data_IF_218616947454
#
_entry.id   IF_218616947454
#
_cell.length_a   1.000
_cell.length_b   1.000
_cell.length_c   1.000
_cell.angle_alpha   90.00
_cell.angle_beta   90.00
_cell.angle_gamma   90.00
#
_symmetry.space_group_name_H-M   'P 1'
#
loop_
_entity.id
_entity.type
_entity.pdbx_description
1 polymer ?
#
# COMPACT_ATOMS: atom_id res chain seq x y z
N UNK A 1 -63.00 -4.15 9.58
CA UNK A 1 -61.83 -4.43 8.18
C UNK A 1 -60.53 -3.44 8.49
N UNK A 2 -59.91 -3.56 9.11
CA UNK A 2 -59.06 -2.62 9.74
C UNK A 2 -58.26 -1.91 8.67
N UNK A 3 -58.19 -0.46 8.70
CA UNK A 3 -57.14 -0.02 7.41
C UNK A 3 -56.02 0.37 7.49
N UNK A 4 -55.27 -0.29 8.88
CA UNK A 4 -54.30 0.14 9.23
C UNK A 4 -53.35 -0.99 8.45
N UNK A 5 -53.28 -1.94 7.93
CA UNK A 5 -52.82 -3.35 7.42
C UNK A 5 -52.30 -3.07 5.81
N UNK A 6 -52.90 -1.62 5.13
CA UNK A 6 -52.61 -1.62 3.78
C UNK A 6 -51.28 -0.48 3.45
N UNK A 7 -51.27 0.32 5.00
CA UNK A 7 -50.06 1.15 5.01
C UNK A 7 -48.77 0.52 5.05
N UNK A 8 -48.49 -0.76 5.87
CA UNK A 8 -47.60 -0.89 6.03
C UNK A 8 -46.60 -1.60 5.36
N UNK A 9 -47.98 -2.24 3.75
CA UNK A 9 -47.30 -3.10 2.68
C UNK A 9 -46.27 -2.05 1.92
N UNK A 10 -46.74 -0.92 1.66
CA UNK A 10 -46.94 0.09 0.30
C UNK A 10 -45.44 0.71 0.96
N UNK A 11 -45.37 0.80 2.45
CA UNK A 11 -43.83 1.47 3.11
C UNK A 11 -42.42 0.44 2.58
N UNK A 12 -43.15 -1.12 2.18
CA UNK A 12 -42.21 -1.87 2.39
C UNK A 12 -41.72 -2.22 1.32
N UNK A 13 -42.31 -1.51 -0.05
CA UNK A 13 -42.31 -1.69 -1.58
C UNK A 13 -41.02 -0.57 -1.92
N UNK A 14 -41.49 0.65 -1.40
CA UNK A 14 -40.64 1.26 -1.44
C UNK A 14 -38.97 1.73 -1.03
N UNK A 15 -38.69 0.82 -0.08
CA UNK A 15 -37.74 0.46 0.81
C UNK A 15 -37.35 -0.48 0.12
N UNK A 16 -37.55 -1.30 -0.90
CA UNK A 16 -37.12 -2.34 -1.68
C UNK A 16 -36.87 -1.53 -2.94
N UNK A 17 -37.55 -0.50 -3.19
CA UNK A 17 -37.18 -0.11 -4.44
C UNK A 17 -35.99 0.53 -4.43
N UNK A 18 -35.79 1.48 -3.39
CA UNK A 18 -34.31 2.34 -3.44
C UNK A 18 -33.04 1.38 -3.12
N UNK A 19 -33.19 0.11 -2.94
CA UNK A 19 -32.10 -0.90 -2.65
C UNK A 19 -31.64 -1.69 -3.57
N UNK A 20 -33.17 -1.60 -4.85
CA UNK A 20 -32.67 -1.97 -5.83
C UNK A 20 -32.29 -1.21 -6.83
N UNK A 21 -32.08 0.56 -6.83
CA UNK A 21 -31.90 1.23 -7.63
C UNK A 21 -30.24 1.54 -6.97
N UNK A 22 -29.64 1.42 -5.92
CA UNK A 22 -28.57 1.66 -5.61
C UNK A 22 -27.69 0.61 -6.02
N UNK A 23 -27.98 -0.77 -6.13
CA UNK A 23 -27.23 -1.73 -6.38
C UNK A 23 -27.17 -2.03 -8.08
N UNK A 24 -27.54 -1.25 -8.98
CA UNK A 24 -27.63 -0.95 -10.50
C UNK A 24 -26.33 -0.13 -10.96
N UNK A 25 -26.43 0.95 -10.36
CA UNK A 25 -25.15 1.90 -10.79
C UNK A 25 -23.99 1.49 -9.92
N UNK A 26 -23.70 0.18 -9.86
CA UNK A 26 -22.27 -0.65 -9.18
C UNK A 26 -21.44 -1.44 -10.10
N UNK A 27 -22.19 -1.37 -11.42
CA UNK A 27 -21.93 -2.73 -12.79
C UNK A 27 -21.86 -1.79 -13.96
N UNK A 28 -21.32 -0.72 -13.91
CA UNK A 28 -20.18 0.29 -15.37
C UNK A 28 -18.92 -0.74 -15.15
N UNK A 29 -18.82 -1.57 -15.98
CA UNK A 29 -17.53 -2.16 -16.56
C UNK A 29 -16.84 -0.40 -16.97
N UNK A 30 -15.23 -0.37 -17.11
CA UNK A 30 -14.07 0.61 -17.39
C UNK A 30 -14.73 0.34 -19.07
N UNK A 31 -14.88 1.72 -19.69
CA UNK A 31 -15.00 2.03 -21.00
C UNK A 31 -13.98 0.79 -21.93
N UNK A 32 -14.65 0.80 -23.35
CA UNK A 32 -13.69 -0.34 -24.40
C UNK A 32 -13.08 0.44 -24.48
N UNK A 33 -12.64 1.81 -24.55
CA UNK A 33 -11.59 2.36 -24.59
C UNK A 33 -10.27 2.18 -23.52
N UNK A 34 -10.54 1.75 -22.30
CA UNK A 34 -9.50 1.91 -21.51
C UNK A 34 -7.97 1.29 -21.93
N UNK A 35 -7.28 1.87 -21.20
CA UNK A 35 -5.75 1.94 -21.69
C UNK A 35 -4.82 1.91 -20.35
N UNK A 36 -4.28 0.26 -20.29
CA UNK A 36 -3.34 0.52 -18.78
C UNK A 36 -2.35 1.72 -19.00
N UNK A 37 -1.73 2.34 -19.82
CA UNK A 37 -0.41 3.46 -20.15
C UNK A 37 -1.68 4.54 -19.24
N UNK A 38 -3.08 4.92 -18.99
CA UNK A 38 -4.13 5.82 -18.77
C UNK A 38 -3.83 5.57 -16.90
N UNK A 39 -3.32 4.72 -16.08
CA UNK A 39 -3.37 4.71 -14.39
C UNK A 39 -2.13 5.36 -14.70
N UNK A 40 -0.89 5.86 -15.18
CA UNK A 40 0.23 6.78 -14.85
C UNK A 40 -0.77 8.18 -15.01
N UNK A 41 -1.71 8.83 -15.42
CA UNK A 41 -2.21 9.88 -15.72
C UNK A 41 -2.98 10.87 -14.31
N UNK A 42 -3.33 9.99 -13.47
CA UNK A 42 -4.67 10.89 -12.22
C UNK A 42 -3.86 10.75 -10.83
N UNK A 43 -3.40 12.04 -10.67
CA UNK A 43 -2.90 12.01 -9.08
C UNK A 43 -4.44 12.12 -8.64
N UNK A 44 -4.60 11.44 -6.87
CA UNK A 44 -5.47 11.11 -6.00
C UNK A 44 -6.57 12.16 -5.91
N UNK A 45 -7.29 12.22 -6.14
CA UNK A 45 -8.85 12.85 -5.94
C UNK A 45 -9.69 12.39 -5.78
N UNK A 46 -10.86 12.91 -4.94
CA UNK A 46 -12.72 12.41 -5.09
C UNK A 46 -13.36 12.05 -6.29
N UNK A 47 -13.82 11.33 -6.77
CA UNK A 47 -14.45 11.38 -8.21
C UNK A 47 -14.99 12.38 -8.52
N UNK A 48 -15.04 13.08 -9.88
CA UNK A 48 -15.03 13.84 -10.20
C UNK A 48 -16.97 14.04 -10.17
N UNK A 49 -17.44 15.17 -9.39
CA UNK A 49 -19.02 15.19 -9.17
C UNK A 49 -19.29 16.23 -10.19
N UNK A 50 -20.16 15.70 -11.02
CA UNK A 50 -20.72 16.51 -12.59
C UNK A 50 -20.63 17.98 -12.54
N UNK A 51 -19.81 18.74 -12.83
CA UNK A 51 -20.02 20.16 -12.82
C UNK A 51 -19.04 20.68 -13.98
N UNK A 52 -19.35 21.43 -14.97
CA UNK A 52 -19.09 22.35 -15.76
C UNK A 52 -17.55 22.79 -16.71
N UNK A 53 -17.11 22.20 -17.34
CA UNK A 53 -16.65 23.16 -18.45
C UNK A 53 -15.00 23.39 -17.94
N UNK A 54 -14.48 22.56 -17.54
CA UNK A 54 -12.76 22.76 -17.29
C UNK A 54 -12.11 22.23 -18.57
N UNK A 55 -11.29 23.24 -18.61
CA UNK A 55 -10.52 23.10 -20.40
C UNK A 55 -9.51 21.72 -19.62
N UNK A 56 -9.39 20.76 -21.59
CA UNK A 56 -8.76 19.89 -21.54
C UNK A 56 -7.10 20.10 -20.17
N UNK A 57 -6.93 18.83 -19.16
CA UNK A 57 -5.57 18.82 -18.66
C UNK A 57 -4.83 18.59 -19.66
N UNK A 58 -3.30 19.42 -19.98
CA UNK A 58 -2.68 19.06 -20.51
C UNK A 58 -1.70 17.67 -20.03
N UNK A 59 -1.86 17.14 -21.26
CA UNK A 59 -1.16 15.39 -20.89
C UNK A 59 -0.18 15.64 -20.02
N UNK A 60 0.34 15.55 -18.49
CA UNK A 60 1.89 15.61 -18.12
C UNK A 60 2.16 14.59 -18.73
N UNK A 61 3.81 14.93 -19.90
CA UNK A 61 4.42 13.44 -20.23
C UNK A 61 5.07 12.70 -18.59
N UNK A 62 5.39 11.57 -18.69
CA UNK A 62 5.89 10.84 -17.94
C UNK A 62 7.49 11.79 -17.72
N UNK A 63 8.07 12.26 -16.59
CA UNK A 63 8.97 12.60 -16.18
C UNK A 63 10.36 11.57 -15.77
N UNK A 64 11.25 11.00 -16.54
CA UNK A 64 11.92 10.06 -16.49
C UNK A 64 12.76 10.46 -14.55
N UNK A 65 13.14 11.31 -14.91
CA UNK A 65 14.28 11.96 -13.64
C UNK A 65 13.46 12.15 -12.06
N UNK A 66 12.17 12.22 -12.44
CA UNK A 66 10.97 12.55 -11.07
C UNK A 66 9.57 12.02 -11.62
N UNK A 67 9.49 10.74 -11.56
CA UNK A 67 8.18 9.75 -11.69
C UNK A 67 7.79 10.03 -11.04
N UNK A 68 5.83 10.51 -11.31
CA UNK A 68 4.64 10.31 -10.08
C UNK A 68 4.80 8.73 -10.02
N UNK A 69 4.97 8.73 -8.72
CA UNK A 69 5.24 7.73 -7.80
C UNK A 69 4.43 7.59 -6.32
N UNK A 70 3.32 6.46 -6.20
CA UNK A 70 2.90 6.05 -5.18
C UNK A 70 2.90 4.78 -4.50
N UNK A 71 3.05 4.63 -3.25
CA UNK A 71 3.96 3.55 -2.16
C UNK A 71 4.31 2.62 -3.12
N UNK A 72 5.67 2.97 -3.60
CA UNK A 72 7.15 1.86 -3.99
C UNK A 72 7.42 1.17 -3.03
N UNK A 73 7.45 -0.04 -3.93
CA UNK A 73 8.23 -1.01 -3.80
C UNK A 73 9.19 -1.60 -4.94
N UNK A 74 10.66 -2.02 -4.64
CA UNK A 74 11.69 -2.35 -5.23
C UNK A 74 12.29 -3.97 -5.55
N UNK A 75 12.71 -4.26 -7.12
CA UNK A 75 13.19 -5.74 -6.54
C UNK A 75 14.33 -4.96 -7.73
N UNK A 76 15.87 -5.50 -7.58
CA UNK A 76 16.64 -6.02 -8.66
C UNK A 76 16.61 -7.02 -8.97
N UNK A 77 16.75 -7.46 -10.82
CA UNK A 77 16.81 -8.83 -11.22
C UNK A 77 18.16 -8.07 -12.24
N UNK A 78 19.06 -9.22 -12.59
CA UNK A 78 20.17 -8.85 -12.96
C UNK A 78 20.86 -7.40 -12.59
N UNK A 79 21.64 -6.88 -14.03
CA UNK A 79 21.74 -5.02 -13.88
C UNK A 79 20.38 -4.24 -13.21
N UNK A 80 18.93 -4.42 -13.53
CA UNK A 80 18.01 -3.86 -13.79
C UNK A 80 17.03 -3.72 -12.26
N UNK A 81 16.95 -2.29 -12.23
CA UNK A 81 15.87 -2.53 -10.77
C UNK A 81 14.25 -1.99 -11.60
N UNK A 82 13.72 -2.97 -10.80
CA UNK A 82 11.75 -2.66 -10.73
C UNK A 82 11.25 -2.46 -10.06
N UNK A 83 10.69 -1.62 -10.27
CA UNK A 83 9.85 -0.15 -9.18
C UNK A 83 8.43 -0.92 -9.70
N UNK A 84 7.63 -0.93 -8.31
CA UNK A 84 5.94 -1.31 -8.36
C UNK A 84 5.20 -0.62 -7.59
N UNK A 85 4.52 -0.32 -7.84
CA UNK A 85 3.71 1.31 -6.92
C UNK A 85 2.18 0.86 -7.67
N UNK A 86 1.67 1.47 -6.63
CA UNK A 86 0.33 2.24 -6.85
C UNK A 86 -0.01 1.98 -7.79
N UNK A 87 -1.12 1.53 -8.93
CA UNK A 87 -1.22 2.68 -10.02
C UNK A 87 -2.62 1.16 -10.70
N UNK A 88 -3.27 1.08 -11.93
CA UNK A 88 -3.70 0.44 -12.44
C UNK A 88 -3.34 -1.14 -12.75
N UNK A 89 -3.56 -1.84 -12.41
CA UNK A 89 -3.01 -3.18 -12.26
C UNK A 89 -1.60 -3.74 -11.14
N UNK A 90 -1.35 -2.70 -10.56
CA UNK A 90 0.27 -2.49 -10.21
C UNK A 90 0.98 -2.00 -11.05
N UNK A 91 1.28 -0.57 -11.25
CA UNK A 91 2.36 -0.22 -12.49
C UNK A 91 4.01 -0.13 -12.25
N UNK A 92 4.24 -0.46 -13.10
CA UNK A 92 6.07 -0.83 -13.21
C UNK A 92 6.75 0.57 -13.72
N UNK A 93 7.79 0.50 -12.93
CA UNK A 93 8.85 1.43 -13.93
C UNK A 93 10.70 0.49 -13.64
N UNK A 94 10.87 0.71 -15.07
CA UNK A 94 12.41 0.14 -14.85
C UNK A 94 13.53 1.20 -14.62
N UNK A 95 14.72 0.70 -14.19
CA UNK A 95 16.13 2.05 -13.81
C UNK A 95 17.34 1.10 -13.79
N UNK A 96 18.40 1.31 -14.39
CA UNK A 96 19.34 0.96 -14.65
C UNK A 96 20.72 1.65 -13.47
N UNK A 97 20.12 2.44 -12.77
CA UNK A 97 20.83 3.65 -11.87
C UNK A 97 20.37 3.96 -10.84
N UNK A 98 18.97 3.79 -10.48
CA UNK A 98 18.22 4.59 -9.71
C UNK A 98 18.08 5.81 -10.04
N UNK A 99 18.35 6.89 -11.13
CA UNK A 99 18.16 7.88 -11.26
C UNK A 99 17.09 8.34 -12.45
N UNK A 100 17.06 7.60 -13.75
CA UNK A 100 16.49 7.23 -14.65
C UNK A 100 15.73 6.23 -15.05
N UNK A 101 14.50 6.85 -15.06
CA UNK A 101 13.56 5.54 -14.69
C UNK A 101 12.67 5.39 -16.12
N UNK A 102 12.43 4.42 -16.49
CA UNK A 102 11.32 4.03 -17.74
C UNK A 102 10.00 3.29 -17.65
N UNK A 103 8.83 3.30 -18.17
CA UNK A 103 7.36 2.60 -18.08
C UNK A 103 7.91 1.16 -18.27
N UNK A 104 7.58 0.05 -17.76
CA UNK A 104 8.04 -1.22 -18.12
C UNK A 104 6.13 -2.14 -18.09
N UNK A 105 5.68 -0.94 -18.04
CA UNK A 105 4.14 -1.83 -17.74
C UNK A 105 3.22 -2.07 -16.75
N UNK A 106 2.53 -3.49 -16.24
CA UNK A 106 1.74 -3.39 -14.85
C UNK A 106 2.03 -4.89 -14.87
N UNK A 107 1.61 -5.05 -13.17
CA UNK A 107 1.53 -6.57 -13.14
C UNK A 107 0.08 -7.29 -13.96
N UNK A 108 -0.59 -6.33 -13.84
CA UNK A 108 -1.83 -6.85 -14.36
C UNK A 108 -2.66 -6.40 -15.21
N UNK A 109 -2.77 -6.66 -16.72
CA UNK A 109 -3.77 -6.12 -17.78
C UNK A 109 -4.97 -6.09 -17.51
N UNK A 110 -5.65 -7.20 -16.93
CA UNK A 110 -6.86 -7.20 -16.18
C UNK A 110 -7.41 -7.57 -14.99
N UNK A 111 -7.57 -6.57 -14.38
CA UNK A 111 -8.40 -6.86 -12.81
C UNK A 111 -8.44 -8.12 -12.41
N UNK A 112 -7.75 -8.79 -11.02
CA UNK A 112 -8.19 -10.04 -10.61
C UNK A 112 -9.48 -10.30 -10.64
N UNK A 113 -10.37 -10.99 -11.28
CA UNK A 113 -11.80 -11.01 -10.92
C UNK A 113 -12.45 -11.83 -9.63
N UNK A 114 -11.73 -12.04 -8.47
CA UNK A 114 -12.19 -13.12 -7.30
C UNK A 114 -11.88 -11.22 -6.39
N UNK A 115 -11.31 -10.20 -7.00
CA UNK A 115 -11.25 -9.21 -6.24
C UNK A 115 -12.10 -8.17 -6.91
N UNK A 116 -12.62 -7.68 -8.14
CA UNK A 116 -13.65 -7.32 -8.41
C UNK A 116 -15.23 -8.16 -7.54
N UNK A 117 -15.40 -9.00 -7.83
CA UNK A 117 -16.52 -9.67 -7.29
C UNK A 117 -16.63 -9.82 -5.59
N UNK A 118 -15.38 -9.32 -4.66
CA UNK A 118 -15.85 -9.59 -3.22
C UNK A 118 -15.29 -8.17 -2.98
N UNK A 119 -14.60 -7.84 -3.18
CA UNK A 119 -13.71 -6.37 -2.32
C UNK A 119 -14.86 -4.83 -3.73
N UNK A 120 -16.09 -4.97 -2.49
CA UNK A 120 -16.55 -3.51 -3.09
C UNK A 120 -16.10 -2.33 -3.23
N UNK A 121 -16.17 -1.33 -4.10
CA UNK A 121 -15.55 -0.60 -4.31
C UNK A 121 -14.10 -0.61 -5.08
N UNK A 122 -13.47 -1.68 -5.22
CA UNK A 122 -12.71 -2.28 -6.50
C UNK A 122 -12.63 -1.96 -7.39
N UNK A 123 -11.91 -1.24 -8.21
CA UNK A 123 -12.03 -1.39 -9.68
C UNK A 123 -10.88 -0.99 -11.02
N UNK A 124 -9.97 -1.78 -9.89
CA UNK A 124 -8.74 -2.76 -11.15
C UNK A 124 -7.53 -1.34 -10.61
N UNK A 125 -7.73 -0.55 -9.21
CA UNK A 125 -6.67 0.56 -8.95
C UNK A 125 -6.63 -0.07 -8.12
N UNK A 126 -4.81 -1.00 -8.00
CA UNK A 126 -4.30 -1.93 -7.08
C UNK A 126 -3.40 -1.02 -6.47
N UNK A 127 -3.57 -1.40 -5.23
CA UNK A 127 -2.59 -0.59 -4.22
C UNK A 127 -1.78 -1.31 -3.49
N UNK A 128 -0.57 -0.25 -3.16
CA UNK A 128 0.77 -0.85 -2.66
C UNK A 128 0.96 -1.95 -2.22
N UNK A 129 1.92 -2.62 -3.73
CA UNK A 129 2.10 -3.73 -3.77
C UNK A 129 3.77 -4.18 -3.14
N UNK A 130 4.13 -5.10 -2.57
CA UNK A 130 5.32 -5.30 -2.32
C UNK A 130 5.60 -6.96 -2.73
N UNK A 131 7.18 -6.51 -2.96
CA UNK A 131 7.65 -7.60 -3.83
C UNK A 131 9.31 -7.77 -3.41
N UNK A 132 9.18 -9.83 -2.93
CA UNK A 132 10.19 -10.40 -2.73
C UNK A 132 10.66 -11.61 -3.45
N UNK A 133 11.71 -12.06 -3.34
CA UNK A 133 12.91 -13.35 -4.01
C UNK A 133 11.95 -14.08 -3.27
N UNK A 134 11.69 -15.10 -3.10
CA UNK A 134 11.35 -16.73 -2.33
C UNK A 134 11.91 -18.04 -3.40
N UNK A 135 12.88 -18.47 -3.21
CA UNK A 135 13.54 -19.50 -4.08
C UNK A 135 13.34 -19.56 -5.45
N UNK A 136 13.15 -19.76 -6.54
CA UNK A 136 13.47 -19.43 -8.06
C UNK A 136 12.30 -18.45 -8.55
N UNK A 137 11.45 -18.09 -7.56
CA UNK A 137 10.59 -17.23 -7.90
C UNK A 137 9.96 -15.63 -7.61
N UNK A 138 9.82 -14.66 -8.36
CA UNK A 138 9.43 -13.56 -7.24
C UNK A 138 7.56 -13.54 -7.02
N UNK A 139 7.74 -13.58 -5.99
CA UNK A 139 6.20 -13.20 -5.02
C UNK A 139 5.67 -11.41 -4.90
N UNK A 140 4.47 -11.09 -5.19
CA UNK A 140 4.17 -10.04 -5.18
C UNK A 140 2.72 -9.88 -4.41
N UNK A 141 2.71 -9.62 -3.48
CA UNK A 141 1.46 -8.98 -2.29
C UNK A 141 0.91 -7.72 -3.13
N UNK A 142 -0.37 -7.66 -3.34
CA UNK A 142 -1.11 -5.94 -3.42
C UNK A 142 -2.70 -6.15 -3.15
N UNK A 143 -2.71 -5.05 -2.78
CA UNK A 143 -3.79 -4.39 -2.23
C UNK A 143 -5.32 -4.10 -3.09
N UNK A 144 -6.02 -4.73 -2.83
CA UNK A 144 -7.88 -4.67 -3.49
C UNK A 144 -8.60 -3.48 -2.29
N UNK A 145 -9.01 -2.56 -2.90
CA UNK A 145 -9.59 -1.67 -1.29
C UNK A 145 -10.33 -0.03 -2.46
N UNK A 146 -11.08 0.30 -1.39
CA UNK A 146 -11.62 1.84 -1.52
C UNK A 146 -11.28 2.66 -0.21
N UNK A 147 -10.96 3.54 -0.81
CA UNK A 147 -10.41 4.95 0.19
C UNK A 147 -11.57 5.27 1.42
N UNK A 148 -11.16 5.24 2.94
CA UNK A 148 -11.82 5.32 3.56
C UNK A 148 -12.62 4.40 4.55
N UNK A 149 -12.27 2.96 3.89
CA UNK A 149 -13.07 2.18 4.57
C UNK A 149 -12.05 0.57 4.79
N UNK A 150 -12.48 -0.55 5.53
CA UNK A 150 -11.98 -1.68 5.74
C UNK A 150 -12.40 -2.47 5.00
N UNK A 151 -13.04 -2.65 3.87
CA UNK A 151 -13.71 -3.43 3.34
C UNK A 151 -12.69 -3.60 1.89
N UNK A 152 -11.71 -4.50 2.51
CA UNK A 152 -10.24 -4.38 1.43
C UNK A 152 -9.87 -5.88 2.01
N UNK A 153 -8.53 -6.55 0.79
CA UNK A 153 -8.38 -7.77 0.29
C UNK A 153 -6.75 -7.43 0.06
N UNK A 154 -6.12 -8.73 0.39
CA UNK A 154 -4.61 -8.93 -0.05
C UNK A 154 -4.30 -9.85 -1.14
N UNK A 155 -3.90 -10.02 -1.97
CA UNK A 155 -3.71 -10.64 -3.20
C UNK A 155 -2.69 -11.64 -2.94
N UNK A 156 -2.02 -12.42 -4.28
CA UNK A 156 -0.81 -12.50 -4.09
C UNK A 156 -0.57 -13.09 -5.68
N UNK A 157 0.60 -12.45 -6.47
CA UNK A 157 0.94 -12.72 -7.33
C UNK A 157 1.97 -13.18 -7.37
N UNK A 158 2.55 -14.21 -8.86
CA UNK A 158 4.10 -14.87 -9.14
C UNK A 158 4.18 -14.73 -10.44
N UNK A 159 5.45 -14.40 -10.69
CA UNK A 159 6.30 -14.99 -11.52
C UNK A 159 8.02 -15.40 -11.51
N UNK A 160 8.38 -15.61 -12.70
CA UNK A 160 10.17 -16.34 -12.35
C UNK A 160 10.73 -15.21 -12.72
N UNK A 161 10.32 -14.27 -13.80
CA UNK A 161 11.12 -13.29 -14.32
C UNK A 161 10.80 -11.99 -13.96
N UNK A 162 11.44 -10.94 -13.58
CA UNK A 162 10.76 -9.44 -13.66
C UNK A 162 11.28 -9.01 -14.99
N UNK A 163 11.96 -9.40 -15.85
CA UNK A 163 12.56 -8.92 -17.35
C UNK A 163 11.32 -9.05 -18.31
N UNK A 164 10.77 -8.39 -19.04
CA UNK A 164 9.58 -8.54 -20.05
C UNK A 164 9.85 -9.28 -20.98
N UNK A 165 11.33 -9.64 -21.22
CA UNK A 165 11.42 -10.08 -22.52
C UNK A 165 12.33 -11.57 -22.39
N UNK A 166 11.94 -11.78 -21.23
CA UNK A 166 12.47 -13.36 -20.85
C UNK A 166 11.59 -13.87 -21.25
N UNK A 167 11.63 -15.37 -21.43
CA UNK A 167 10.01 -16.20 -21.78
C UNK A 167 10.04 -16.77 -20.35
N UNK A 168 10.37 -16.60 -19.35
CA UNK A 168 10.24 -17.00 -17.46
C UNK A 168 9.16 -15.58 -17.45
N UNK A 169 9.04 -14.71 -17.87
CA UNK A 169 8.14 -13.33 -17.67
C UNK A 169 6.64 -13.51 -18.14
N UNK A 170 5.75 -13.84 -16.53
CA UNK A 170 4.37 -13.68 -17.05
C UNK A 170 4.13 -13.62 -15.52
N UNK A 171 3.24 -12.69 -14.59
CA UNK A 171 2.71 -13.13 -13.93
C UNK A 171 1.64 -13.93 -14.01
N UNK A 172 1.38 -14.74 -12.80
CA UNK A 172 0.16 -15.71 -12.30
C UNK A 172 -0.31 -14.81 -11.12
N UNK A 173 -1.66 -14.79 -11.17
CA UNK A 173 -2.64 -14.18 -9.91
C UNK A 173 -3.10 -15.64 -8.95
N UNK A 174 -2.50 -15.48 -7.70
CA UNK A 174 -2.70 -16.78 -6.42
C UNK A 174 -4.12 -16.55 -6.14
N UNK A 175 -4.64 -15.48 -6.18
CA UNK A 175 -6.08 -15.09 -5.09
C UNK A 175 -6.20 -13.89 -4.16
N UNK A 176 -6.64 -14.18 -3.43
CA UNK A 176 -6.68 -13.70 -2.17
C UNK A 176 -6.05 -14.55 -0.50
N UNK A 177 -5.08 -13.87 0.25
CA UNK A 177 -4.60 -13.89 1.23
C UNK A 177 -5.02 -13.76 2.47
N UNK A 178 -5.27 -12.16 2.31
CA UNK A 178 -5.84 -11.62 3.86
C UNK A 178 -7.17 -10.79 3.35
N UNK A 179 -8.38 -10.88 4.48
CA UNK A 179 -9.57 -9.70 4.13
C UNK A 179 -9.58 -9.24 5.60
N UNK A 180 -9.98 -7.92 5.02
CA UNK A 180 -11.00 -7.41 6.24
C UNK A 180 -12.23 -6.57 5.68
N UNK A 181 -13.33 -6.89 6.64
CA UNK A 181 -14.46 -6.51 6.40
C UNK A 181 -15.06 -5.74 7.24
N UNK A 182 -15.55 -4.17 6.57
CA UNK A 182 -16.35 -3.35 7.74
C UNK A 182 -17.03 -4.01 8.83
N UNK A 183 -16.60 -3.40 9.91
CA UNK A 183 -17.27 -3.38 11.21
C UNK A 183 -17.39 -4.82 11.81
N UNK A 184 -16.02 -5.64 11.04
CA UNK A 184 -15.88 -7.20 11.10
C UNK A 184 -14.34 -7.03 12.15
N UNK A 185 -14.15 -6.88 11.08
CA UNK A 185 -12.29 -6.87 11.48
C UNK A 185 -11.77 -5.43 12.04
N UNK A 186 -11.09 -5.29 13.00
CA UNK A 186 -10.55 -4.25 13.72
C UNK A 186 -9.18 -3.41 12.80
N UNK A 187 -8.93 -3.84 11.77
CA UNK A 187 -7.54 -3.49 11.06
C UNK A 187 -8.05 -3.69 9.43
N UNK A 188 -7.08 -3.21 8.63
CA UNK A 188 -8.08 -2.86 7.06
C UNK A 188 -6.55 -3.59 6.36
N UNK A 189 -6.53 -4.52 5.85
CA UNK A 189 -5.93 -5.27 4.74
C UNK A 189 -5.62 -4.43 3.30
N UNK A 190 -4.51 -3.37 3.62
CA UNK A 190 -3.95 -3.26 2.72
C UNK A 190 -2.81 -2.78 3.28
N UNK A 191 -1.44 -2.52 2.52
CA UNK A 191 -0.29 -2.17 2.87
C UNK A 191 0.45 -3.46 3.03
N UNK A 192 0.61 -4.60 2.16
CA UNK A 192 1.26 -5.65 2.56
C UNK A 192 2.93 -5.83 2.40
N UNK A 193 3.63 -6.16 3.63
CA UNK A 193 5.00 -6.37 3.16
C UNK A 193 5.43 -7.55 3.68
N UNK A 194 5.92 -8.59 2.91
CA UNK A 194 6.33 -10.14 3.40
C UNK A 194 7.97 -9.76 4.37
N UNK A 195 7.99 -10.72 5.15
CA UNK A 195 8.99 -10.83 5.59
C UNK A 195 9.75 -12.55 5.71
N UNK A 196 10.78 -12.73 5.61
CA UNK A 196 11.31 -14.02 6.12
C UNK A 196 12.52 -13.84 7.52
N UNK A 197 11.92 -14.63 8.22
CA UNK A 197 12.79 -14.69 9.68
C UNK A 197 14.35 -14.67 9.74
N UNK A 198 14.98 -14.84 10.34
CA UNK A 198 15.99 -15.62 10.74
C UNK A 198 16.07 -16.77 10.45
N UNK A 199 15.17 -17.60 10.75
CA UNK A 199 14.59 -18.90 10.62
C UNK A 199 14.12 -19.61 9.49
N UNK A 200 13.83 -18.97 8.67
CA UNK A 200 13.51 -18.85 7.49
C UNK A 200 11.82 -18.94 7.12
N UNK A 201 11.26 -19.04 8.31
CA UNK A 201 9.90 -18.66 8.32
C UNK A 201 9.14 -17.59 7.60
N UNK A 202 7.87 -17.66 6.32
CA UNK A 202 7.49 -16.22 5.74
C UNK A 202 6.82 -15.90 7.37
N UNK A 203 6.08 -14.19 7.12
CA UNK A 203 5.70 -13.16 7.73
C UNK A 203 4.60 -12.41 6.81
N UNK A 204 3.89 -11.99 7.08
CA UNK A 204 3.22 -11.09 6.37
C UNK A 204 2.57 -9.91 7.33
N UNK A 205 3.49 -9.11 7.30
CA UNK A 205 3.05 -7.26 7.92
C UNK A 205 1.73 -6.87 7.02
N UNK A 206 1.20 -6.29 7.69
CA UNK A 206 -0.05 -5.41 7.03
C UNK A 206 -0.64 -4.10 7.61
N UNK A 207 -1.31 -3.14 7.33
CA UNK A 207 -2.36 -2.24 7.88
C UNK A 207 -1.89 -0.99 7.35
N UNK A 208 -3.36 -0.31 7.71
CA UNK A 208 -3.35 1.32 7.63
C UNK A 208 -4.69 1.53 8.66
N UNK A 209 -3.96 2.62 9.38
CA UNK A 209 -5.28 2.83 10.67
C UNK A 209 -5.65 1.94 11.41
N UNK A 210 -7.10 2.21 11.34
CA UNK A 210 -7.73 1.12 12.77
C UNK A 210 -6.95 0.82 13.82
N UNK A 211 -6.78 -0.36 14.33
CA UNK A 211 -6.29 -1.56 15.20
C UNK A 211 -4.12 -1.28 15.11
N UNK A 212 -3.97 0.01 13.57
CA UNK A 212 -2.94 -0.09 13.17
C UNK A 212 -2.07 -1.69 12.54
N UNK A 213 -1.09 -1.75 12.72
CA UNK A 213 -0.09 -2.62 12.39
C UNK A 213 -0.25 -4.07 12.58
N UNK A 214 -0.81 -4.85 11.84
CA UNK A 214 -0.68 -6.38 11.65
C UNK A 214 0.73 -7.28 11.71
N UNK A 215 0.91 -8.13 12.00
CA UNK A 215 1.39 -9.26 12.07
C UNK A 215 1.00 -10.47 11.96
N UNK A 216 1.21 -11.57 11.01
CA UNK A 216 0.76 -13.18 10.94
C UNK A 216 2.04 -13.77 10.25
N UNK A 217 2.41 -15.01 11.05
CA UNK A 217 2.97 -16.10 10.21
C UNK A 217 2.38 -16.59 9.33
N UNK A 218 2.89 -17.14 7.82
CA UNK A 218 2.15 -17.35 6.88
C UNK A 218 3.01 -18.67 6.68
N UNK A 219 2.20 -19.95 5.89
CA UNK A 219 2.71 -21.24 5.16
C UNK A 219 3.48 -21.25 4.86
N UNK A 220 4.43 -22.06 4.38
CA UNK A 220 5.40 -22.02 2.95
C UNK A 220 4.86 -22.26 1.87
N UNK A 221 2.94 -22.21 1.49
CA UNK A 221 2.57 -21.61 0.10
C UNK A 221 2.70 -19.98 -0.03
N UNK A 222 3.15 -19.31 0.97
CA UNK A 222 3.43 -17.59 1.43
C UNK A 222 2.22 -17.31 1.03
N UNK A 223 1.17 -17.73 1.35
CA UNK A 223 -0.47 -17.47 0.90
C UNK A 223 -1.44 -17.56 2.22
N UNK A 224 -1.47 -18.63 3.15
CA UNK A 224 -2.20 -19.32 4.10
C UNK A 224 -1.84 -18.76 5.11
N UNK A 225 -2.02 -17.60 6.47
CA UNK A 225 -2.10 -17.24 7.41
C UNK A 225 -2.54 -18.90 8.62
N UNK A 226 -1.32 -18.63 9.67
CA UNK A 226 -1.19 -19.36 10.61
C UNK A 226 -1.02 -18.53 12.10
N UNK A 227 -2.43 -18.82 12.65
CA UNK A 227 -2.94 -18.13 13.47
C UNK A 227 -3.93 -17.13 13.74
N UNK A 228 -4.12 -16.31 14.62
CA UNK A 228 -4.62 -15.24 14.52
C UNK A 228 -3.30 -13.50 14.54
N UNK A 229 -3.72 -13.13 13.53
CA UNK A 229 -3.02 -11.21 13.62
C UNK A 229 -2.89 -11.43 15.06
N UNK A 230 -1.43 -10.59 14.56
CA UNK A 230 -1.53 -9.26 16.47
C UNK A 230 -1.17 -8.66 15.74
N UNK A 231 -1.69 -7.39 16.74
CA UNK A 231 -1.18 -5.95 16.54
C UNK A 231 0.38 -5.83 16.97
N UNK A 232 1.47 -4.57 16.37
CA UNK A 232 2.64 -4.76 16.44
C UNK A 232 3.25 -3.58 16.59
N UNK A 233 2.31 -2.49 15.68
CA UNK A 233 2.37 -0.80 15.90
C UNK A 233 0.91 -0.60 15.91
N UNK A 234 1.08 0.89 16.30
CA UNK A 234 -0.08 2.42 16.92
C UNK A 234 0.43 3.82 16.87
N UNK A 235 -0.44 4.48 15.96
CA UNK A 235 0.24 5.21 16.11
C UNK A 235 -0.36 6.55 17.64
N UNK A 236 -1.20 5.91 17.71
CA UNK A 236 -2.23 5.83 19.19
C UNK A 236 -2.10 5.18 20.66
N UNK A 237 -2.13 5.67 22.17
CA UNK A 237 -2.46 4.43 22.74
C UNK A 237 -3.86 3.64 22.38
N UNK A 238 -3.66 2.39 22.77
CA UNK A 238 -4.54 1.41 22.76
C UNK A 238 -6.06 2.12 23.02
N UNK A 239 -6.26 2.72 24.13
CA UNK A 239 -7.47 2.91 24.43
C UNK A 239 -8.28 4.14 24.13
N UNK A 240 -7.19 4.74 22.81
CA UNK A 240 -7.92 5.85 22.31
C UNK A 240 -8.02 5.47 20.60
N UNK A 241 -7.82 3.96 20.10
CA UNK A 241 -8.07 3.52 18.91
C UNK A 241 -9.99 2.69 19.43
N UNK A 242 -10.68 3.72 17.90
CA UNK A 242 -11.98 3.49 17.77
C UNK A 242 -12.17 2.27 16.95
N UNK A 243 -12.44 0.84 17.63
CA UNK A 243 -13.14 -0.07 17.32
C UNK A 243 -14.08 -0.21 16.91
N UNK A 244 -14.47 -1.36 15.92
CA UNK A 244 -15.90 -1.28 14.95
C UNK A 244 -16.31 -0.39 14.08
N UNK A 245 -15.20 0.53 14.01
CA UNK A 245 -15.80 1.95 13.37
C UNK A 245 -15.81 1.38 11.65
N UNK A 246 -16.67 2.07 11.21
CA UNK A 246 -17.17 2.05 9.82
C UNK A 246 -16.29 3.03 8.71
N UNK A 247 -15.39 3.66 9.22
CA UNK A 247 -14.31 4.63 8.57
C UNK A 247 -13.39 4.65 9.03
N UNK A 248 -12.31 5.10 8.58
CA UNK A 248 -11.04 5.17 8.90
C UNK A 248 -10.73 5.73 10.31
N UNK A 249 -10.31 5.56 11.67
CA UNK A 249 -10.37 6.77 13.05
C UNK A 249 -9.23 7.26 12.68
N UNK A 250 -8.60 7.72 14.03
CA UNK A 250 -7.28 8.58 13.77
C UNK A 250 -5.95 8.01 14.35
N UNK A 251 -6.45 7.05 14.39
CA UNK A 251 -4.31 5.97 14.42
C UNK A 251 -3.71 5.96 13.29
N UNK A 252 -3.50 7.08 12.75
CA UNK A 252 -2.83 6.82 11.18
C UNK A 252 -1.26 6.46 11.50
N UNK A 253 -1.31 5.37 11.32
CA UNK A 253 -0.15 4.54 10.87
C UNK A 253 -0.06 3.85 10.09
N UNK A 254 0.33 3.55 8.77
CA UNK A 254 0.48 2.31 7.46
C UNK A 254 1.19 2.13 6.96
N UNK A 255 1.77 1.34 6.37
CA UNK A 255 2.58 1.15 5.13
C UNK A 255 3.99 0.23 5.97
N UNK A 256 3.84 -0.69 6.79
CA UNK A 256 4.94 -1.47 7.46
C UNK A 256 5.82 -2.13 6.55
N UNK A 257 7.33 -1.73 6.75
CA UNK A 257 8.07 -2.39 6.30
C UNK A 257 9.47 -3.22 6.87
N UNK A 258 9.73 -4.02 7.15
CA UNK A 258 10.47 -5.17 8.21
C UNK A 258 11.78 -5.64 7.22
N UNK A 259 12.99 -4.87 7.94
CA UNK A 259 14.37 -5.83 7.45
C UNK A 259 14.77 -6.07 8.74
N UNK A 260 16.03 -6.97 8.34
CA UNK A 260 16.43 -7.50 9.48
C UNK A 260 18.35 -7.04 9.04
N UNK A 261 18.85 -6.49 10.44
CA UNK A 261 20.02 -5.92 10.36
C UNK A 261 20.76 -5.98 11.84
N UNK A 262 22.30 -6.58 11.67
CA UNK A 262 22.53 -6.71 12.78
C UNK A 262 21.90 -7.75 14.11
N UNK A 263 21.28 -8.53 14.05
CA UNK A 263 19.96 -8.90 15.11
C UNK A 263 19.24 -8.41 15.61
N UNK A 264 18.72 -7.70 14.96
CA UNK A 264 16.95 -6.93 15.06
C UNK A 264 16.41 -6.67 13.75
N UNK A 265 15.16 -6.84 13.89
CA UNK A 265 14.55 -6.29 13.12
C UNK A 265 13.99 -4.84 13.44
N UNK A 266 13.82 -4.00 11.98
CA UNK A 266 13.51 -2.85 12.14
C UNK A 266 12.16 -2.30 11.13
N UNK A 267 11.30 -2.28 11.66
CA UNK A 267 10.00 -2.17 11.63
C UNK A 267 10.05 -0.91 11.14
N UNK A 268 9.76 -0.21 9.95
CA UNK A 268 9.22 1.29 9.57
C UNK A 268 7.83 1.05 9.28
N UNK A 269 7.54 2.29 9.47
CA UNK A 269 5.98 2.85 9.36
C UNK A 269 6.04 4.52 8.89
N UNK A 270 4.61 4.56 8.49
CA UNK A 270 4.39 5.77 8.24
C UNK A 270 3.32 6.05 8.80
N UNK A 271 3.77 7.39 9.62
CA UNK A 271 3.20 8.19 10.09
C UNK A 271 1.76 9.37 9.73
N UNK A 272 0.88 9.57 10.65
CA UNK A 272 -0.12 10.75 9.78
C UNK A 272 -0.64 10.62 8.57
N UNK A 273 -0.91 11.87 7.61
CA UNK A 273 -1.93 11.79 6.67
C UNK A 273 -1.00 12.00 5.42
N UNK A 274 -1.05 10.82 4.46
CA UNK A 274 -0.85 10.87 3.08
C UNK A 274 -1.91 12.19 1.91
N UNK A 275 -1.71 11.90 1.13
CA UNK A 275 -3.08 12.47 -0.06
C UNK A 275 -3.59 13.42 -0.26
N UNK A 276 -2.75 14.18 0.61
CA UNK A 276 -3.29 15.93 0.61
C UNK A 276 -2.47 16.60 0.10
N UNK A 277 -1.92 16.25 -1.15
CA UNK A 277 -0.18 17.30 -1.54
C UNK A 277 0.48 17.98 -1.35
N UNK A 278 0.23 19.13 -0.77
CA UNK A 278 1.27 20.51 0.18
C UNK A 278 0.66 20.15 1.42
N UNK A 279 -0.64 19.98 1.99
CA UNK A 279 -1.19 19.88 3.05
C UNK A 279 -0.84 18.30 3.47
N UNK A 280 -0.52 17.50 3.37
CA UNK A 280 0.43 15.84 3.83
C UNK A 280 1.39 16.23 4.84
N UNK A 281 0.93 15.60 5.87
CA UNK A 281 1.84 15.34 6.67
C UNK A 281 2.54 14.40 7.08
N UNK A 282 2.55 13.57 6.07
CA UNK A 282 3.02 11.99 6.10
C UNK A 282 4.64 11.87 6.55
N UNK A 283 4.96 10.77 7.13
CA UNK A 283 5.96 10.96 7.67
C UNK A 283 6.64 9.50 7.96
N UNK A 284 7.96 9.08 7.91
CA UNK A 284 8.66 7.67 7.85
C UNK A 284 9.03 7.71 9.33
N UNK A 285 8.61 6.36 10.22
CA UNK A 285 9.10 6.69 11.48
C UNK A 285 9.81 4.60 11.58
N UNK A 286 10.48 4.40 12.78
CA UNK A 286 11.01 3.31 12.74
C UNK A 286 11.40 2.74 14.73
N UNK A 287 11.03 1.52 14.39
CA UNK A 287 11.38 0.98 15.67
C UNK A 287 11.98 -0.52 15.42
N UNK A 288 12.60 -0.87 16.58
CA UNK A 288 13.53 -2.26 16.26
C UNK A 288 13.30 -2.87 17.38
N UNK A 289 13.27 -4.56 17.27
CA UNK A 289 13.21 -5.69 18.13
C UNK A 289 14.39 -6.88 17.93
N UNK A 290 14.40 -7.70 18.65
CA UNK A 290 15.04 -8.77 18.74
C UNK A 290 14.13 -10.06 18.01
N UNK A 291 12.88 -9.91 18.40
CA UNK A 291 12.02 -10.70 17.70
C UNK A 291 11.07 -10.03 16.69
N UNK A 292 10.71 -11.29 15.48
CA UNK A 292 9.60 -10.05 15.28
C UNK A 292 8.86 -9.99 15.10
N UNK A 293 8.02 -10.66 16.35
CA UNK A 293 6.64 -10.32 16.97
C UNK A 293 6.73 -9.51 17.61
N UNK A 294 7.92 -8.55 17.96
CA UNK A 294 7.93 -7.36 18.95
C UNK A 294 8.46 -7.88 20.50
N UNK A 295 7.99 -6.94 21.52
CA UNK A 295 7.61 -5.69 21.06
C UNK A 295 9.37 -4.33 20.07
N UNK A 296 8.37 -3.87 19.53
CA UNK A 296 9.05 -3.14 19.08
C UNK A 296 9.57 -1.53 19.84
N UNK A 297 10.46 -0.87 19.44
CA UNK A 297 10.48 0.22 20.35
C UNK A 297 11.69 1.28 19.50
N UNK A 298 11.25 2.68 19.89
CA UNK A 298 11.95 3.53 19.11
C UNK A 298 13.53 3.83 19.99
N UNK A 299 13.94 5.01 19.58
CA UNK A 299 15.61 5.01 20.21
C UNK A 299 15.29 5.42 21.50
N UNK A 300 14.62 5.99 22.05
CA UNK A 300 13.95 6.73 23.27
C UNK A 300 13.67 5.16 24.16
N UNK A 301 13.20 4.00 23.66
CA UNK A 301 12.64 3.19 23.92
C UNK A 301 11.77 3.09 24.28
N UNK A 302 10.06 4.07 23.40
CA UNK A 302 9.03 3.89 23.50
C UNK A 302 8.36 2.79 22.47
N UNK A 303 7.78 1.74 23.46
CA UNK A 303 6.68 0.90 22.62
C UNK A 303 6.02 1.49 20.89
N UNK A 304 6.31 0.99 19.97
CA UNK A 304 5.38 1.30 18.93
C UNK A 304 3.64 1.27 19.28
N UNK A 305 3.60 0.01 19.76
CA UNK A 305 1.97 -0.47 20.27
C UNK A 305 1.66 0.87 20.93
N UNK A 306 2.52 1.88 21.25
CA UNK A 306 2.18 3.15 22.35
C UNK A 306 2.08 4.15 21.54
N UNK A 307 2.42 4.14 20.56
CA UNK A 307 2.64 5.54 19.44
C UNK A 307 4.06 5.85 19.76
N UNK A 308 5.23 5.39 19.99
CA UNK A 308 6.67 5.47 19.75
C UNK A 308 6.75 5.24 18.21
N UNK A 309 7.95 5.24 17.90
CA UNK A 309 8.51 5.26 16.41
C UNK A 309 9.31 6.62 16.38
N UNK A 310 10.34 6.51 15.81
CA UNK A 310 11.86 7.64 16.03
C UNK A 310 11.25 7.84 13.89
N UNK A 311 11.43 8.99 14.07
CA UNK A 311 10.96 9.78 13.10
C UNK A 311 12.79 9.83 12.05
N UNK A 312 12.43 9.46 10.75
CA UNK A 312 13.62 9.39 9.78
C UNK A 312 13.62 10.01 9.04
N UNK A 313 12.47 10.73 8.29
CA UNK A 313 12.14 11.57 7.40
C UNK A 313 10.67 12.04 7.34
N UNK A 314 10.16 13.16 6.98
CA UNK A 314 9.06 13.48 7.28
C UNK A 314 8.76 14.83 6.06
N UNK A 315 8.45 15.80 6.57
CA UNK A 315 8.98 17.39 5.67
C UNK A 315 10.30 17.65 5.47
N UNK A 316 10.82 17.82 4.49
CA UNK A 316 11.85 18.75 4.23
C UNK A 316 11.83 19.56 3.20
N UNK A 317 12.64 20.31 2.76
CA UNK A 317 12.47 21.71 1.97
C UNK A 317 12.11 21.36 0.48
N UNK A 318 12.40 19.64 0.06
CA UNK A 318 11.77 19.77 -1.26
C UNK A 318 10.00 19.16 -1.34
N UNK A 319 10.35 18.02 0.27
CA UNK A 319 8.56 18.10 0.49
C UNK A 319 7.95 17.92 1.23
N UNK A 320 6.57 18.04 1.60
CA UNK A 320 5.33 18.56 2.16
C UNK A 320 5.35 16.94 2.97
N UNK A 321 5.66 15.84 2.51
CA UNK A 321 5.96 14.64 3.80
C UNK A 321 6.43 13.53 2.81
N UNK A 322 7.00 12.84 3.79
CA UNK A 322 7.73 11.67 3.03
C UNK A 322 7.15 10.49 3.47
N UNK A 323 6.84 9.25 2.91
CA UNK A 323 6.45 7.93 3.63
C UNK A 323 6.08 6.78 2.53
N UNK A 324 5.43 5.93 3.50
CA UNK A 324 5.30 4.57 2.31
C UNK A 324 6.63 3.87 1.80
N UNK A 325 7.57 3.84 2.65
CA UNK A 325 8.99 3.55 2.42
C UNK A 325 8.67 2.34 2.48
N UNK A 326 10.28 1.52 1.46
CA UNK A 326 10.79 0.03 1.24
C UNK A 326 12.46 0.56 1.76
N UNK A 327 13.04 -0.28 2.06
CA UNK A 327 14.44 -0.64 2.09
C UNK A 327 15.26 -1.94 2.06
N UNK A 328 15.73 -1.88 1.11
CA UNK A 328 16.50 -3.09 0.42
C UNK A 328 18.47 -2.56 0.82
N UNK A 329 18.84 -4.01 1.12
CA UNK A 329 20.63 -4.47 0.46
C UNK A 329 20.25 -4.76 -1.06
N UNK A 330 21.19 -3.52 -1.37
CA UNK A 330 21.79 -4.36 -2.90
C UNK A 330 23.07 -3.49 -3.36
N UNK A 331 24.17 -4.50 -3.96
CA UNK A 331 25.20 -4.12 -4.65
C UNK A 331 26.09 -3.82 -3.45
N UNK A 332 25.82 -4.16 -2.14
CA UNK A 332 26.52 -3.80 -0.97
C UNK A 332 26.66 -2.58 -0.36
N UNK A 333 25.04 -1.63 -0.72
CA UNK A 333 24.50 -0.84 0.13
C UNK A 333 23.09 -0.87 0.17
N UNK A 334 22.80 -0.15 1.48
CA UNK A 334 21.38 0.01 1.66
C UNK A 334 20.54 1.43 1.17
N UNK A 335 19.77 0.94 0.41
CA UNK A 335 18.75 1.83 -0.28
C UNK A 335 17.54 2.08 0.59
N UNK A 336 17.14 3.66 0.36
CA UNK A 336 15.87 3.62 0.89
C UNK A 336 14.83 4.37 0.07
N UNK A 337 13.61 3.62 -0.90
CA UNK A 337 12.74 4.54 -1.27
C UNK A 337 11.48 4.78 -0.90
N UNK A 338 10.95 6.07 -0.85
CA UNK A 338 9.62 5.79 -0.42
C UNK A 338 8.61 7.03 -1.94
N UNK A 339 7.55 7.71 -1.41
CA UNK A 339 7.04 8.73 -1.75
C UNK A 339 7.01 9.65 -1.08
N UNK A 340 6.60 11.30 -1.83
CA UNK A 340 7.35 12.37 -0.97
C UNK A 340 6.29 13.61 -2.50
N UNK A 341 5.59 14.73 -1.60
CA UNK A 341 4.78 15.86 -1.54
C UNK A 341 5.66 16.61 -2.28
N UNK A 342 5.83 16.70 -3.45
CA UNK A 342 6.85 17.37 -4.09
C UNK A 342 6.79 19.07 -3.82
N UNK A 343 7.31 19.55 -3.34
CA UNK A 343 6.52 21.21 -3.38
C UNK A 343 6.74 22.22 -4.32
N UNK A 344 7.94 21.96 -5.03
CA UNK A 344 8.04 22.98 -6.43
C UNK A 344 6.42 22.46 -7.40
N UNK A 345 6.43 21.17 -7.72
CA UNK A 345 5.35 20.79 -8.29
C UNK A 345 3.74 20.38 -7.50
N UNK A 346 3.12 21.34 -7.06
CA UNK A 346 2.77 21.48 -6.11
C UNK A 346 1.66 20.29 -5.57
N UNK A 347 2.44 19.63 -5.00
CA UNK A 347 1.84 18.67 -3.77
C UNK A 347 2.30 17.50 -4.51
N UNK A 348 1.91 17.14 -6.22
CA UNK A 348 2.40 15.63 -6.66
C UNK A 348 3.27 15.00 -6.03
N UNK A 349 3.40 13.88 -6.04
CA UNK A 349 3.77 12.33 -5.27
C UNK A 349 4.88 12.06 -6.10
N UNK A 350 5.69 12.33 -5.86
CA UNK A 350 7.14 11.51 -6.51
C UNK A 350 7.86 10.73 -5.87
N UNK A 351 8.92 9.90 -6.55
CA UNK A 351 9.47 9.16 -6.34
C UNK A 351 10.60 9.45 -5.51
N UNK A 352 11.15 9.56 -3.95
CA UNK A 352 12.19 9.79 -3.18
C UNK A 352 13.17 8.46 -3.28
N UNK A 353 14.43 8.70 -3.55
CA UNK A 353 15.43 7.90 -3.24
C UNK A 353 16.55 8.27 -2.10
N UNK A 354 17.04 7.64 -1.11
CA UNK A 354 18.34 7.99 -0.36
C UNK A 354 19.11 6.56 -0.38
N UNK A 355 20.22 6.72 0.20
CA UNK A 355 21.04 6.25 0.78
C UNK A 355 21.08 5.85 2.30
N UNK A 356 20.79 4.63 2.67
CA UNK A 356 20.46 4.46 4.10
C UNK A 356 21.93 4.08 5.04
N UNK A 357 22.08 4.18 6.04
CA UNK A 357 23.37 3.93 6.53
C UNK A 357 22.77 3.79 7.89
N UNK A 358 23.82 2.85 8.93
CA UNK A 358 23.26 2.32 10.32
C UNK A 358 24.37 3.30 11.02
N UNK A 359 23.83 4.02 12.07
CA UNK A 359 24.99 4.65 12.51
C UNK A 359 24.07 4.66 14.64
N UNK A 360 25.19 4.00 14.99
CA UNK A 360 24.95 3.38 16.54
C UNK A 360 23.14 2.48 16.35
N UNK A 361 23.45 1.50 15.41
CA UNK A 361 22.31 0.37 15.01
C UNK A 361 20.84 0.96 15.15
N UNK A 362 21.07 2.41 14.72
CA UNK A 362 19.72 2.63 14.01
C UNK A 362 20.02 3.41 12.09
N UNK A 363 18.81 3.16 11.75
CA UNK A 363 19.05 4.48 10.19
C UNK A 363 19.14 5.67 9.92
N UNK A 364 19.79 6.14 8.87
CA UNK A 364 20.56 7.35 9.00
C UNK A 364 20.13 7.59 7.20
N UNK A 365 19.49 8.53 6.63
CA UNK A 365 19.37 9.13 5.13
C UNK A 365 20.40 10.07 5.07
N UNK A 366 21.04 9.45 3.72
CA UNK A 366 21.82 10.68 2.84
C UNK A 366 20.95 10.69 1.70
N UNK A 367 21.51 11.94 0.80
CA UNK A 367 20.92 11.74 -0.61
C UNK A 367 21.95 10.55 -1.51
N UNK A 368 21.04 10.26 -2.40
CA UNK A 368 21.31 9.01 -3.59
C UNK A 368 23.06 9.63 -3.84
N UNK A 369 24.14 8.29 -3.35
CA UNK A 369 25.23 9.07 -3.60
C UNK A 369 25.82 7.94 -5.60
#
# INVERSE_FOLDING_TARGET
MNARTTTLLVALCLVAADVLAQQNDSLRMPPPDWNPADSLRRPFGPPPGEGNGRPPRHREMFDPTHPSVHDPVMAKEDSTYYLFMTGMGVSILSSTDLLTWQQAGSVFTTPPQWALDSVSGYRGHTWAPDIARVGDQWVLYYSCSSFGVNNSAIGLATTQSLNPKSPDYGWTDRGMVIRSHTRQEDWNAIDPNLVIDQQGQPWLTWGSFWDGIQLVRLDEDLQTPIGEPQTIARRQKPSKVKHGTKKANDNAVEAPFIVDYDGYYYLFVSFDLCCRGLKSTYKTAVGRSENIEGPYVDRDGQQMLSGGGTILIGETDDYAGVGHCAVYETDGRWIFIAHGYAKDRQGQSQLVVRTLTWQDGWPTLTPLE
#
